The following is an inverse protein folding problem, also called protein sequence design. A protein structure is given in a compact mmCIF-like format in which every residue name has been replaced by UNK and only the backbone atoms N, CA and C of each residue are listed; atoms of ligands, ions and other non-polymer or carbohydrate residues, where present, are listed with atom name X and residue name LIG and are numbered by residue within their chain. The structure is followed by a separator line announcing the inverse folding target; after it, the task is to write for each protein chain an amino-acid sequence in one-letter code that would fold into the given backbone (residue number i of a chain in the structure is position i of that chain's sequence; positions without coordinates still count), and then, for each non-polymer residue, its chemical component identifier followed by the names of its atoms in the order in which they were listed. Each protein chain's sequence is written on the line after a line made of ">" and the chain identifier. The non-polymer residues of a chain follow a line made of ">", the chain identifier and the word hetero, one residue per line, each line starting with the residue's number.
data_IF_795449124834
#
_entry.id   IF_795449124834
#
_cell.length_a   1.000
_cell.length_b   1.000
_cell.length_c   1.000
_cell.angle_alpha   90.00
_cell.angle_beta   90.00
_cell.angle_gamma   90.00
#
_symmetry.space_group_name_H-M   'P 1'
#
loop_
_entity.id
_entity.type
_entity.pdbx_description
1 polymer ?
2 polymer ?
3 water ?
#
# COMPACT_ATOMS: atom_id res chain seq x y z
N UNK A 3 -12.56 18.22 3.31
CA UNK A 3 -11.60 19.05 2.50
C UNK A 3 -10.14 18.51 2.47
N UNK A 4 -9.60 18.41 1.25
CA UNK A 4 -8.26 17.90 0.96
C UNK A 4 -7.51 18.87 0.04
N UNK A 5 -6.26 19.16 0.36
CA UNK A 5 -5.50 20.11 -0.44
C UNK A 5 -4.18 19.53 -0.81
N UNK A 6 -4.00 19.29 -2.10
CA UNK A 6 -2.71 18.85 -2.59
C UNK A 6 -1.73 19.99 -2.69
N UNK A 7 -0.46 19.66 -2.49
CA UNK A 7 0.66 20.53 -2.87
C UNK A 7 1.87 19.71 -3.35
N UNK A 8 2.95 20.42 -3.73
CA UNK A 8 4.20 19.74 -4.06
C UNK A 8 4.41 19.47 -5.54
N UNK A 9 3.38 19.70 -6.34
CA UNK A 9 3.49 19.53 -7.79
C UNK A 9 4.50 20.48 -8.45
N UNK A 10 4.73 20.31 -9.74
CA UNK A 10 5.70 21.15 -10.38
C UNK A 10 6.15 20.65 -11.72
N UNK A 11 7.06 21.43 -12.32
CA UNK A 11 7.67 21.13 -13.60
C UNK A 11 9.02 20.55 -13.20
N UNK A 12 9.43 19.49 -13.88
CA UNK A 12 10.60 18.71 -13.48
C UNK A 12 11.08 18.05 -14.75
N UNK A 13 12.34 17.66 -14.77
CA UNK A 13 12.89 17.03 -15.98
C UNK A 13 12.84 15.55 -15.74
N UNK A 14 12.75 14.79 -16.83
CA UNK A 14 12.89 13.33 -16.80
C UNK A 14 14.09 12.90 -15.95
N UNK A 15 13.90 11.87 -15.12
CA UNK A 15 14.91 11.37 -14.19
C UNK A 15 14.73 12.05 -12.86
N UNK A 16 13.93 13.10 -12.82
CA UNK A 16 13.78 13.88 -11.59
C UNK A 16 12.89 13.23 -10.52
N UNK A 17 12.76 13.90 -9.37
CA UNK A 17 11.93 13.51 -8.25
C UNK A 17 10.99 14.65 -7.87
N UNK A 18 9.92 14.31 -7.14
CA UNK A 18 9.05 15.33 -6.52
C UNK A 18 8.38 14.70 -5.32
N UNK A 19 7.96 15.53 -4.38
CA UNK A 19 7.20 15.06 -3.23
C UNK A 19 5.86 15.77 -3.17
N UNK A 20 4.79 15.02 -3.47
CA UNK A 20 3.45 15.54 -3.38
C UNK A 20 2.89 15.28 -1.96
N UNK A 21 2.02 16.17 -1.53
CA UNK A 21 1.52 16.12 -0.20
C UNK A 21 0.06 16.51 -0.23
N UNK A 22 -0.70 15.86 0.61
CA UNK A 22 -2.10 16.12 0.71
C UNK A 22 -2.37 16.42 2.19
N UNK A 23 -2.87 17.64 2.48
CA UNK A 23 -3.30 17.95 3.83
C UNK A 23 -4.80 17.75 3.86
N UNK A 24 -5.27 17.15 4.94
CA UNK A 24 -6.64 16.67 5.10
C UNK A 24 -7.32 17.13 6.41
N UNK A 25 -8.62 17.39 6.33
CA UNK A 25 -9.45 17.67 7.50
C UNK A 25 -9.72 16.41 8.33
N UNK A 26 -9.86 16.59 9.64
CA UNK A 26 -10.08 15.44 10.54
C UNK A 26 -11.18 14.49 10.07
N UNK A 27 -12.30 15.09 9.70
CA UNK A 27 -13.46 14.43 9.05
C UNK A 27 -13.14 13.47 7.85
N UNK A 28 -12.27 13.90 6.93
CA UNK A 28 -11.93 13.10 5.75
C UNK A 28 -10.81 12.04 6.01
N UNK A 29 -9.93 12.33 6.97
CA UNK A 29 -8.69 11.59 7.18
C UNK A 29 -8.81 10.51 8.25
N UNK A 30 -9.55 10.83 9.32
CA UNK A 30 -9.54 9.97 10.49
C UNK A 30 -10.06 8.58 10.16
N UNK A 31 -9.32 7.55 10.60
CA UNK A 31 -9.73 6.18 10.35
C UNK A 31 -9.91 5.85 8.85
N UNK A 32 -9.45 6.72 7.95
CA UNK A 32 -9.81 6.50 6.54
C UNK A 32 -8.62 6.10 5.73
N UNK A 33 -8.81 5.18 4.79
CA UNK A 33 -7.79 4.95 3.74
C UNK A 33 -7.66 6.19 2.86
N UNK A 34 -6.44 6.45 2.35
CA UNK A 34 -6.16 7.63 1.49
C UNK A 34 -5.54 7.18 0.13
N UNK A 35 -5.85 7.87 -0.96
CA UNK A 35 -5.38 7.46 -2.25
C UNK A 35 -4.85 8.58 -3.09
N UNK A 36 -3.93 8.23 -4.00
CA UNK A 36 -3.53 9.07 -5.12
C UNK A 36 -3.94 8.48 -6.47
N UNK A 37 -4.57 9.34 -7.28
CA UNK A 37 -4.88 9.10 -8.69
C UNK A 37 -4.22 10.17 -9.54
N UNK A 38 -4.16 9.92 -10.84
CA UNK A 38 -3.65 10.89 -11.77
C UNK A 38 -4.44 10.87 -13.07
N UNK A 39 -4.42 11.98 -13.81
CA UNK A 39 -5.08 12.02 -15.09
C UNK A 39 -4.22 12.63 -16.13
N UNK A 40 -3.80 11.79 -17.07
CA UNK A 40 -2.96 12.20 -18.13
C UNK A 40 -3.78 12.81 -19.25
N UNK A 41 -3.13 13.66 -20.10
CA UNK A 41 -3.92 14.25 -21.19
C UNK A 41 -4.56 13.15 -22.02
N UNK A 42 -5.84 13.28 -22.36
CA UNK A 42 -6.52 12.32 -23.25
C UNK A 42 -6.95 11.01 -22.63
N UNK A 43 -6.80 10.88 -21.31
CA UNK A 43 -7.06 9.58 -20.63
C UNK A 43 -7.94 9.79 -19.45
N UNK A 44 -8.62 8.73 -19.02
CA UNK A 44 -9.42 8.86 -17.82
C UNK A 44 -8.45 8.81 -16.64
N UNK A 45 -8.91 9.25 -15.50
CA UNK A 45 -8.04 9.19 -14.39
C UNK A 45 -7.78 7.74 -13.90
N UNK A 46 -6.55 7.51 -13.48
CA UNK A 46 -6.08 6.20 -13.10
C UNK A 46 -5.43 6.18 -11.75
N UNK A 47 -5.38 4.97 -11.20
CA UNK A 47 -4.80 4.72 -9.91
C UNK A 47 -3.31 4.85 -9.93
N UNK A 48 -2.81 5.40 -8.84
CA UNK A 48 -1.43 5.56 -8.61
C UNK A 48 -1.00 4.78 -7.38
N UNK A 49 -1.57 5.08 -6.19
CA UNK A 49 -1.12 4.49 -4.92
C UNK A 49 -2.23 4.76 -3.87
N UNK A 50 -2.31 3.94 -2.83
CA UNK A 50 -3.30 4.10 -1.71
C UNK A 50 -2.68 3.47 -0.47
N UNK A 51 -3.15 3.88 0.70
CA UNK A 51 -2.52 3.54 2.00
C UNK A 51 -3.64 3.40 3.07
N UNK A 52 -3.68 2.29 3.76
CA UNK A 52 -4.73 2.10 4.76
C UNK A 52 -4.59 3.10 5.93
N UNK A 53 -5.57 3.07 6.84
CA UNK A 53 -5.52 3.91 8.04
C UNK A 53 -4.20 3.68 8.84
N UNK A 54 -3.88 2.41 9.15
CA UNK A 54 -2.67 2.13 9.94
C UNK A 54 -1.38 2.44 9.17
N UNK A 55 -1.46 2.58 7.86
CA UNK A 55 -0.22 2.70 7.03
C UNK A 55 0.49 1.34 6.74
N UNK A 56 -0.04 0.24 7.25
CA UNK A 56 0.56 -1.07 7.06
C UNK A 56 0.19 -1.72 5.73
N UNK A 57 -0.91 -1.30 5.10
CA UNK A 57 -1.38 -1.82 3.86
C UNK A 57 -1.35 -0.73 2.79
N UNK A 58 -0.58 -1.05 1.73
CA UNK A 58 -0.32 -0.14 0.61
C UNK A 58 -0.79 -0.80 -0.67
N UNK A 59 -1.22 0.04 -1.60
CA UNK A 59 -1.50 -0.39 -3.00
C UNK A 59 -0.69 0.48 -3.97
N UNK A 60 -0.08 -0.14 -4.98
CA UNK A 60 0.67 0.56 -6.05
C UNK A 60 0.26 0.08 -7.48
N UNK A 61 0.02 1.04 -8.38
CA UNK A 61 -0.19 0.76 -9.77
C UNK A 61 1.12 0.11 -10.29
N UNK A 62 0.99 -0.91 -11.12
CA UNK A 62 2.20 -1.62 -11.56
C UNK A 62 3.14 -0.68 -12.34
N UNK A 63 2.60 0.31 -13.07
CA UNK A 63 3.45 1.32 -13.76
C UNK A 63 4.31 2.27 -12.90
N UNK A 64 4.13 2.23 -11.59
CA UNK A 64 4.69 3.19 -10.66
C UNK A 64 5.44 2.42 -9.54
N UNK A 65 5.18 1.12 -9.45
CA UNK A 65 5.74 0.26 -8.41
C UNK A 65 7.25 0.24 -8.45
N UNK A 66 7.87 0.54 -7.31
CA UNK A 66 9.28 0.57 -7.20
C UNK A 66 9.94 1.88 -7.65
N UNK A 67 9.13 2.87 -8.09
CA UNK A 67 9.57 4.24 -8.28
C UNK A 67 8.87 5.23 -7.35
N UNK A 68 7.65 4.94 -6.89
CA UNK A 68 6.88 5.87 -6.08
C UNK A 68 6.70 5.25 -4.75
N UNK A 69 6.63 6.07 -3.69
CA UNK A 69 6.33 5.56 -2.37
C UNK A 69 5.23 6.40 -1.77
N UNK A 70 4.24 5.75 -1.22
CA UNK A 70 3.19 6.46 -0.54
C UNK A 70 3.41 6.26 0.97
N UNK A 71 3.10 7.30 1.76
CA UNK A 71 3.18 7.30 3.24
C UNK A 71 2.13 8.25 3.81
N UNK A 72 1.83 8.14 5.09
CA UNK A 72 0.88 9.04 5.74
C UNK A 72 1.42 9.41 7.13
N UNK A 73 0.98 10.56 7.65
CA UNK A 73 1.34 11.05 9.02
C UNK A 73 0.05 11.30 9.73
N UNK A 74 -0.35 10.38 10.62
CA UNK A 74 -1.65 10.54 11.30
C UNK A 74 -1.68 11.70 12.36
N UNK A 75 -0.49 12.27 12.64
CA UNK A 75 -0.33 13.49 13.49
C UNK A 75 -0.68 14.77 12.73
N UNK A 76 -0.08 14.94 11.55
CA UNK A 76 -0.25 16.11 10.70
C UNK A 76 -1.47 15.98 9.78
N UNK A 77 -2.13 14.82 9.83
CA UNK A 77 -3.20 14.49 8.88
C UNK A 77 -2.75 14.68 7.41
N UNK A 78 -1.56 14.20 7.05
CA UNK A 78 -1.05 14.30 5.67
C UNK A 78 -0.88 12.91 5.03
N UNK A 79 -0.99 12.86 3.71
CA UNK A 79 -0.57 11.71 2.87
C UNK A 79 0.49 12.29 1.93
N UNK A 80 1.59 11.56 1.76
CA UNK A 80 2.71 11.95 0.92
C UNK A 80 2.93 10.93 -0.20
N UNK A 81 3.32 11.41 -1.37
CA UNK A 81 3.66 10.57 -2.53
C UNK A 81 5.00 11.03 -3.01
N UNK A 82 5.98 10.19 -2.75
CA UNK A 82 7.33 10.46 -3.16
C UNK A 82 7.48 9.87 -4.51
N UNK A 83 7.69 10.72 -5.49
CA UNK A 83 7.89 10.29 -6.86
C UNK A 83 9.32 10.36 -7.24
N UNK A 84 9.91 9.22 -7.58
CA UNK A 84 11.30 9.16 -8.00
C UNK A 84 11.32 8.69 -9.43
N UNK A 85 12.41 8.97 -10.13
CA UNK A 85 12.62 8.43 -11.46
C UNK A 85 11.52 8.78 -12.45
N UNK A 86 11.06 10.02 -12.38
CA UNK A 86 9.95 10.49 -13.21
C UNK A 86 10.21 10.42 -14.75
N UNK A 87 9.15 10.03 -15.49
CA UNK A 87 9.14 9.90 -16.95
C UNK A 87 8.11 10.90 -17.54
N UNK A 88 8.29 11.29 -18.84
CA UNK A 88 7.27 12.04 -19.58
C UNK A 88 5.84 11.53 -19.36
N UNK A 89 5.67 10.21 -19.42
CA UNK A 89 4.39 9.52 -19.23
C UNK A 89 3.75 9.71 -17.84
N UNK A 90 4.51 10.27 -16.91
CA UNK A 90 4.03 10.59 -15.60
C UNK A 90 3.36 11.96 -15.55
N UNK A 91 3.43 12.70 -16.67
CA UNK A 91 2.77 14.03 -16.80
C UNK A 91 1.26 13.91 -16.55
N UNK A 92 0.71 14.60 -15.54
CA UNK A 92 -0.72 14.45 -15.24
C UNK A 92 -1.12 15.45 -14.22
N UNK A 93 -2.41 15.67 -14.02
CA UNK A 93 -2.87 16.26 -12.75
C UNK A 93 -3.02 15.09 -11.77
N UNK A 94 -2.49 15.29 -10.55
CA UNK A 94 -2.53 14.28 -9.52
C UNK A 94 -3.49 14.77 -8.43
N UNK A 95 -4.35 13.85 -8.04
CA UNK A 95 -5.50 14.08 -7.12
C UNK A 95 -5.33 13.16 -5.92
N UNK A 96 -5.51 13.74 -4.74
CA UNK A 96 -5.59 12.98 -3.51
C UNK A 96 -7.06 12.68 -3.29
N UNK A 97 -7.33 11.55 -2.66
CA UNK A 97 -8.70 11.12 -2.36
C UNK A 97 -8.76 10.46 -0.97
N UNK A 98 -9.93 10.49 -0.35
CA UNK A 98 -10.11 9.91 0.95
C UNK A 98 -11.42 9.21 1.05
N UNK A 99 -11.40 8.07 1.72
CA UNK A 99 -12.59 7.26 2.04
C UNK A 99 -13.13 6.53 0.85
N UNK A 100 -12.46 5.42 0.48
CA UNK A 100 -12.86 4.71 -0.70
C UNK A 100 -14.24 4.05 -0.48
N UNK A 101 -15.10 4.06 -1.52
CA UNK A 101 -16.43 3.42 -1.40
C UNK A 101 -16.37 1.90 -1.65
N UNK A 102 -15.23 1.45 -2.19
CA UNK A 102 -15.04 0.05 -2.52
C UNK A 102 -13.57 -0.31 -2.51
N UNK A 103 -13.07 -0.87 -3.61
CA UNK A 103 -11.64 -1.28 -3.65
C UNK A 103 -10.78 -0.02 -3.77
N UNK A 104 -9.63 0.02 -3.09
CA UNK A 104 -8.76 1.20 -3.04
C UNK A 104 -8.31 1.71 -4.39
N UNK A 105 -8.27 0.77 -5.38
CA UNK A 105 -7.76 1.01 -6.73
C UNK A 105 -8.74 1.62 -7.73
N UNK A 106 -10.03 1.70 -7.38
CA UNK A 106 -11.01 2.26 -8.30
C UNK A 106 -11.33 3.70 -7.84
N UNK A 107 -11.66 4.56 -8.82
CA UNK A 107 -11.86 5.97 -8.61
C UNK A 107 -13.24 6.29 -7.98
N UNK A 108 -13.53 5.67 -6.85
CA UNK A 108 -14.84 5.84 -6.18
C UNK A 108 -14.51 6.12 -4.75
N UNK A 109 -14.37 7.42 -4.43
CA UNK A 109 -14.00 7.89 -3.11
C UNK A 109 -14.98 9.03 -2.74
N UNK A 110 -15.32 9.10 -1.46
CA UNK A 110 -16.22 10.16 -0.95
C UNK A 110 -15.62 11.56 -1.13
N UNK A 111 -14.33 11.72 -0.87
CA UNK A 111 -13.65 13.04 -0.95
C UNK A 111 -12.49 13.02 -1.90
N UNK A 112 -12.40 14.13 -2.65
CA UNK A 112 -11.37 14.39 -3.65
C UNK A 112 -10.78 15.75 -3.44
N UNK A 113 -9.48 15.85 -3.70
CA UNK A 113 -8.80 17.12 -3.75
C UNK A 113 -9.10 17.79 -5.08
N UNK A 114 -8.50 18.97 -5.28
CA UNK A 114 -8.74 19.78 -6.51
C UNK A 114 -7.67 19.45 -7.51
N UNK A 115 -6.59 18.84 -7.06
CA UNK A 115 -5.60 18.41 -8.03
C UNK A 115 -4.35 19.23 -7.95
N UNK A 116 -3.26 18.66 -8.44
CA UNK A 116 -1.99 19.39 -8.57
C UNK A 116 -1.25 18.87 -9.82
N UNK A 117 -0.66 19.79 -10.59
CA UNK A 117 -0.04 19.45 -11.86
C UNK A 117 1.36 18.98 -11.62
N UNK A 118 1.71 17.95 -12.36
CA UNK A 118 3.05 17.47 -12.43
C UNK A 118 3.35 17.35 -13.88
N UNK A 119 4.35 18.05 -14.35
CA UNK A 119 4.71 17.84 -15.76
C UNK A 119 6.20 17.58 -15.83
N UNK A 120 6.56 16.58 -16.61
CA UNK A 120 7.90 16.06 -16.61
C UNK A 120 8.35 16.19 -18.04
N UNK A 121 9.31 17.08 -18.29
CA UNK A 121 9.77 17.37 -19.68
C UNK A 121 10.79 16.33 -20.24
N UNK B 5 17.41 -2.60 11.83
CA UNK B 5 16.89 -4.01 11.81
C UNK B 5 17.98 -5.14 11.74
N UNK B 6 17.81 -6.11 12.62
CA UNK B 6 18.66 -7.28 12.67
C UNK B 6 17.95 -8.45 11.97
N UNK B 7 16.74 -8.21 11.50
CA UNK B 7 15.86 -9.27 11.00
C UNK B 7 14.85 -8.68 10.00
N UNK B 8 15.17 -8.80 8.70
CA UNK B 8 14.37 -8.20 7.66
C UNK B 8 14.20 -9.16 6.51
N UNK B 9 12.95 -9.37 6.09
CA UNK B 9 12.63 -10.22 4.96
C UNK B 9 11.79 -9.39 4.04
N UNK B 10 12.06 -9.50 2.74
CA UNK B 10 11.24 -9.00 1.68
C UNK B 10 10.88 -10.11 0.70
N UNK B 11 9.59 -10.32 0.47
CA UNK B 11 9.10 -11.38 -0.39
C UNK B 11 8.12 -10.77 -1.35
N UNK B 12 8.22 -11.15 -2.62
CA UNK B 12 7.27 -10.75 -3.63
C UNK B 12 6.65 -12.02 -4.20
N UNK B 13 5.34 -12.11 -4.14
CA UNK B 13 4.68 -13.30 -4.68
C UNK B 13 3.19 -13.22 -4.74
N UNK B 14 2.55 -14.38 -4.76
CA UNK B 14 1.12 -14.46 -4.95
C UNK B 14 0.46 -14.91 -3.68
N UNK B 15 -0.66 -14.26 -3.39
CA UNK B 15 -1.32 -14.48 -2.15
C UNK B 15 -2.34 -15.66 -2.25
N UNK B 16 -2.42 -16.47 -1.20
CA UNK B 16 -3.43 -17.55 -1.11
C UNK B 16 -3.89 -17.78 0.29
N UNK B 17 -5.12 -18.25 0.40
CA UNK B 17 -5.60 -18.74 1.65
C UNK B 17 -5.56 -17.72 2.77
N UNK B 18 -6.18 -16.57 2.51
CA UNK B 18 -6.29 -15.52 3.52
C UNK B 18 -7.27 -15.95 4.58
N UNK B 19 -6.92 -15.83 5.85
CA UNK B 19 -7.89 -16.10 6.87
C UNK B 19 -7.49 -15.33 8.08
N UNK B 20 -8.41 -15.22 9.04
CA UNK B 20 -8.30 -14.26 10.12
C UNK B 20 -8.56 -14.99 11.43
N UNK B 21 -8.05 -14.46 12.53
CA UNK B 21 -8.26 -15.12 13.80
C UNK B 21 -7.53 -14.54 15.00
N UNK B 22 -7.12 -15.45 15.87
CA UNK B 22 -6.43 -15.13 17.09
C UNK B 22 -5.37 -16.22 17.23
N UNK B 23 -4.10 -15.80 17.33
CA UNK B 23 -3.03 -16.76 17.61
C UNK B 23 -3.12 -17.12 19.12
N UNK B 24 -2.75 -16.18 19.99
CA UNK B 24 -3.07 -16.33 21.41
C UNK B 24 -4.28 -15.44 21.67
N UNK B 25 -3.98 -14.21 22.08
CA UNK B 25 -4.92 -13.17 22.43
C UNK B 25 -4.84 -12.00 21.40
N UNK B 26 -3.86 -12.09 20.51
CA UNK B 26 -3.68 -11.16 19.42
C UNK B 26 -4.49 -11.63 18.22
N UNK B 27 -5.22 -10.68 17.64
CA UNK B 27 -5.87 -10.87 16.35
C UNK B 27 -4.79 -10.93 15.26
N UNK B 28 -5.02 -11.80 14.30
CA UNK B 28 -4.04 -12.07 13.23
C UNK B 28 -4.75 -12.39 11.93
N UNK B 29 -4.34 -11.76 10.85
CA UNK B 29 -4.72 -12.22 9.57
C UNK B 29 -3.50 -12.93 9.02
N UNK B 30 -3.74 -14.11 8.48
CA UNK B 30 -2.69 -14.95 8.02
C UNK B 30 -2.99 -15.27 6.57
N UNK B 31 -1.92 -15.34 5.77
CA UNK B 31 -2.01 -15.78 4.39
C UNK B 31 -0.74 -16.43 3.94
N UNK B 32 -0.82 -17.14 2.83
CA UNK B 32 0.29 -17.86 2.27
C UNK B 32 0.79 -17.05 1.10
N UNK B 33 2.11 -16.83 1.01
CA UNK B 33 2.65 -16.05 -0.08
C UNK B 33 3.62 -16.95 -0.82
N UNK B 34 3.33 -17.26 -2.07
CA UNK B 34 4.19 -18.10 -2.87
C UNK B 34 5.19 -17.26 -3.64
N UNK B 35 6.46 -17.50 -3.36
CA UNK B 35 7.53 -16.94 -4.14
C UNK B 35 8.07 -18.02 -5.13
N UNK B 36 8.51 -17.52 -6.27
CA UNK B 36 8.96 -18.36 -7.39
C UNK B 36 10.29 -17.90 -7.97
N UNK B 37 11.31 -18.77 -7.93
CA UNK B 37 12.59 -18.53 -8.59
C UNK B 37 12.91 -19.65 -9.64
N UNK B 38 13.51 -19.30 -10.78
CA UNK B 38 13.70 -20.30 -11.87
C UNK B 38 15.19 -20.59 -12.23
N UNK B 50 11.76 -23.71 -8.11
CA UNK B 50 11.97 -23.19 -6.76
C UNK B 50 10.69 -22.42 -6.40
N UNK B 51 9.82 -23.08 -5.67
CA UNK B 51 8.64 -22.46 -5.13
C UNK B 51 8.71 -22.60 -3.63
N UNK B 52 8.37 -21.53 -2.93
CA UNK B 52 8.28 -21.57 -1.50
C UNK B 52 6.99 -20.93 -1.04
N UNK B 53 6.34 -21.59 -0.09
CA UNK B 53 5.01 -21.20 0.38
C UNK B 53 5.05 -20.58 1.79
N UNK B 54 5.22 -19.27 1.86
CA UNK B 54 5.58 -18.67 3.11
C UNK B 54 4.32 -18.30 3.88
N UNK B 55 4.38 -18.38 5.20
CA UNK B 55 3.24 -18.03 6.00
C UNK B 55 3.45 -16.65 6.52
N UNK B 56 2.52 -15.75 6.15
CA UNK B 56 2.54 -14.35 6.59
C UNK B 56 1.47 -14.09 7.64
N UNK B 57 1.85 -13.44 8.73
CA UNK B 57 0.93 -13.07 9.82
C UNK B 57 1.02 -11.60 10.11
N UNK B 58 -0.13 -10.96 9.96
CA UNK B 58 -0.26 -9.54 10.08
C UNK B 58 -0.94 -9.27 11.39
N UNK B 59 -0.32 -8.49 12.27
CA UNK B 59 -0.80 -8.34 13.62
C UNK B 59 -1.40 -6.97 13.86
N UNK B 60 -2.30 -6.91 14.84
CA UNK B 60 -2.93 -5.66 15.30
C UNK B 60 -4.40 -5.77 14.91
N UNK B 61 -5.29 -5.28 15.75
CA UNK B 61 -6.75 -5.38 15.47
C UNK B 61 -7.14 -4.64 14.18
N UNK B 62 -6.60 -3.45 13.99
CA UNK B 62 -6.91 -2.69 12.80
C UNK B 62 -6.16 -3.21 11.56
N UNK B 63 -4.88 -3.51 11.70
CA UNK B 63 -4.11 -3.89 10.49
C UNK B 63 -4.60 -5.26 10.06
N UNK B 64 -4.71 -6.20 10.97
CA UNK B 64 -5.27 -7.49 10.63
C UNK B 64 -6.62 -7.37 9.93
N UNK B 65 -7.45 -6.39 10.31
CA UNK B 65 -8.76 -6.25 9.64
C UNK B 65 -8.59 -5.63 8.25
N UNK B 66 -7.74 -4.61 8.13
CA UNK B 66 -7.39 -4.04 6.81
C UNK B 66 -6.92 -5.09 5.84
N UNK B 67 -6.02 -5.94 6.28
CA UNK B 67 -5.51 -6.99 5.37
C UNK B 67 -6.61 -8.00 5.02
N UNK B 68 -7.38 -8.48 6.02
CA UNK B 68 -8.47 -9.42 5.77
C UNK B 68 -9.50 -8.89 4.76
N UNK B 69 -9.79 -7.59 4.92
CA UNK B 69 -10.78 -6.96 4.12
C UNK B 69 -10.38 -6.64 2.68
N UNK B 70 -9.15 -6.20 2.47
CA UNK B 70 -8.74 -5.65 1.16
C UNK B 70 -7.65 -6.42 0.39
N UNK B 71 -7.06 -7.42 0.99
CA UNK B 71 -6.16 -8.29 0.24
C UNK B 71 -6.96 -9.54 -0.22
N UNK B 72 -6.83 -9.91 -1.49
CA UNK B 72 -7.57 -11.02 -2.09
C UNK B 72 -6.67 -12.17 -2.56
N UNK B 73 -7.28 -13.37 -2.58
CA UNK B 73 -6.71 -14.56 -3.19
C UNK B 73 -6.19 -14.22 -4.59
N UNK B 74 -4.94 -14.54 -4.87
CA UNK B 74 -4.38 -14.30 -6.20
C UNK B 74 -3.79 -12.91 -6.38
N UNK B 75 -3.89 -12.03 -5.39
CA UNK B 75 -3.23 -10.69 -5.53
C UNK B 75 -1.73 -10.94 -5.56
N UNK B 76 -0.99 -10.10 -6.28
CA UNK B 76 0.44 -10.04 -6.16
C UNK B 76 0.79 -8.99 -5.08
N UNK B 77 1.62 -9.38 -4.13
CA UNK B 77 2.07 -8.50 -3.03
C UNK B 77 3.54 -8.56 -2.78
N UNK B 78 4.07 -7.48 -2.24
CA UNK B 78 5.40 -7.40 -1.68
C UNK B 78 5.18 -7.28 -0.19
N UNK B 79 5.77 -8.19 0.59
CA UNK B 79 5.71 -8.09 2.05
C UNK B 79 7.11 -7.84 2.57
N UNK B 80 7.20 -6.96 3.52
CA UNK B 80 8.40 -6.76 4.37
C UNK B 80 7.99 -7.06 5.82
N UNK B 81 8.76 -7.87 6.51
CA UNK B 81 8.47 -8.23 7.87
C UNK B 81 9.69 -8.89 8.49
N UNK B 82 9.49 -9.65 9.58
CA UNK B 82 10.58 -10.29 10.35
C UNK B 82 10.40 -11.74 10.28
N UNK B 83 11.50 -12.48 10.22
CA UNK B 83 11.41 -13.93 10.24
C UNK B 83 11.29 -14.42 11.69
N UNK B 84 10.23 -15.16 11.99
CA UNK B 84 10.04 -15.70 13.34
C UNK B 84 9.92 -17.21 13.30
N UNK B 85 10.41 -17.80 14.37
CA UNK B 85 10.46 -19.25 14.50
C UNK B 85 9.77 -19.56 15.84
N UNK B 86 8.52 -20.04 15.75
CA UNK B 86 7.73 -20.43 16.92
C UNK B 86 7.74 -21.95 16.99
N UNK B 87 8.48 -22.54 17.95
CA UNK B 87 8.82 -23.97 17.82
C UNK B 87 7.61 -24.91 17.72
N UNK B 88 6.55 -24.64 18.51
CA UNK B 88 5.37 -25.52 18.62
C UNK B 88 5.83 -27.00 18.75
N UNK B 89 5.37 -27.89 17.86
CA UNK B 89 5.86 -29.29 17.78
C UNK B 89 5.94 -30.01 19.18
N UNK B 90 5.23 -29.50 20.20
CA UNK B 90 5.57 -29.82 21.59
C UNK B 90 4.54 -29.68 22.77
N UNK B 91 3.39 -28.95 22.60
CA UNK B 91 2.44 -28.94 23.77
C UNK B 91 1.93 -30.33 24.27
N UNK B 92 1.72 -30.55 25.58
CA UNK B 92 2.07 -29.62 26.66
C UNK B 92 2.39 -30.39 27.95
N UNK B 98 2.39 -23.00 11.82
CA UNK B 98 3.48 -22.59 10.94
C UNK B 98 4.76 -22.19 11.72
N UNK B 99 5.45 -23.20 12.27
CA UNK B 99 6.87 -23.10 12.80
C UNK B 99 7.55 -21.77 12.29
N UNK B 100 7.98 -21.69 11.01
CA UNK B 100 8.41 -20.39 10.45
C UNK B 100 7.29 -19.50 9.94
N UNK B 101 7.33 -18.24 10.28
CA UNK B 101 6.43 -17.28 9.65
C UNK B 101 6.99 -15.87 9.64
N UNK B 102 6.40 -15.02 8.81
CA UNK B 102 6.80 -13.64 8.70
C UNK B 102 5.83 -12.76 9.47
N UNK B 103 6.35 -12.05 10.46
CA UNK B 103 5.58 -11.14 11.23
C UNK B 103 5.58 -9.75 10.61
N UNK B 104 4.39 -9.26 10.32
CA UNK B 104 4.16 -8.01 9.66
C UNK B 104 3.30 -7.24 10.65
N UNK B 105 3.86 -6.19 11.15
CA UNK B 105 3.10 -5.28 11.95
C UNK B 105 3.63 -3.91 11.70
N UNK B 106 2.77 -2.95 11.32
CA UNK B 106 3.37 -1.63 11.21
C UNK B 106 3.74 -1.06 12.56
N UNK B 107 4.67 -0.11 12.57
CA UNK B 107 5.36 0.44 11.41
C UNK B 107 6.62 -0.39 10.98
N UNK B 108 6.90 -1.51 11.64
CA UNK B 108 8.05 -2.34 11.25
C UNK B 108 7.84 -2.95 9.81
N UNK B 109 6.66 -3.43 9.53
CA UNK B 109 6.41 -4.14 8.30
C UNK B 109 5.25 -3.59 7.54
N UNK B 110 5.07 -4.08 6.33
CA UNK B 110 3.93 -3.73 5.50
C UNK B 110 3.66 -4.79 4.45
N UNK B 111 2.43 -4.74 3.91
CA UNK B 111 2.03 -5.46 2.74
C UNK B 111 1.63 -4.44 1.69
N UNK B 112 2.32 -4.52 0.54
CA UNK B 112 1.96 -3.72 -0.67
C UNK B 112 1.38 -4.58 -1.81
N UNK B 113 0.09 -4.38 -2.12
CA UNK B 113 -0.58 -4.96 -3.27
C UNK B 113 -0.17 -4.23 -4.51
N UNK B 114 0.20 -4.99 -5.53
CA UNK B 114 0.62 -4.42 -6.81
C UNK B 114 -0.52 -4.68 -7.80
N UNK B 115 -1.06 -3.60 -8.36
CA UNK B 115 -2.23 -3.69 -9.19
C UNK B 115 -1.92 -3.35 -10.66
N UNK B 116 -2.46 -4.13 -11.60
CA UNK B 116 -2.21 -3.91 -13.03
C UNK B 116 -3.18 -4.62 -13.93
N UNK B 117 -2.79 -4.80 -15.20
CA UNK B 117 -3.47 -5.68 -16.20
C UNK B 117 -4.67 -4.97 -16.82
N UNK B 118 -5.47 -5.74 -17.58
CA UNK B 118 -6.71 -5.27 -18.28
C UNK B 118 -6.43 -4.53 -19.59
#
# INVERSE_FOLDING_TARGET
>A
QVQLQESGGGLVQAGGSLTLSCAASGRTFSNNAMGWFRQAPGKEREFVAAISWTGGLLFYADSVNGRFTISRDNAKRTVTLQMNSLKPEDTAVYYCAARPQGDYVTAHYDYWGQGTQVTVSSHHHHHH
>B
GMSKSVNSVTLVGVVHDIQSGFVYEDAVTQFTLTTTSIDTTHPTQEVVVEKDHHTIRCFGELFSAEVKQKVKEGNVVCVNGRLRLSPQLEPSCNKHFYFPYIQVQPPHGQVAVIHGDRRTVPAAVNPAVEDIKSEKEGSGGDQSGVPS
#
